data_IF_469709742133
#
_entry.id   IF_469709742133
#
_cell.length_a   1.000
_cell.length_b   1.000
_cell.length_c   1.000
_cell.angle_alpha   90.00
_cell.angle_beta   90.00
_cell.angle_gamma   90.00
#
_symmetry.space_group_name_H-M   'P 1'
#
loop_
_entity.id
_entity.type
_entity.pdbx_description
1 polymer ?
#
# COMPACT_ATOMS: atom_id res chain seq x y z
N UNK A 1 -12.60 -8.95 1.81
CA UNK A 1 -10.48 -9.48 1.57
C UNK A 1 -10.03 -8.90 2.89
N UNK A 2 -10.15 -7.11 2.87
CA UNK A 2 -9.87 -6.59 4.43
C UNK A 2 -11.34 -6.23 5.29
N UNK A 3 -11.51 -6.58 6.75
CA UNK A 3 -12.07 -5.80 7.82
C UNK A 3 -11.12 -5.75 8.90
N UNK A 4 -11.67 -4.22 9.05
CA UNK A 4 -10.80 -4.04 10.66
C UNK A 4 -12.22 -2.99 10.96
N UNK A 5 -11.95 -3.12 12.71
CA UNK A 5 -13.10 -2.68 13.24
C UNK A 5 -12.69 -1.94 14.59
N UNK A 6 -12.79 -1.05 14.62
CA UNK A 6 -12.55 -0.10 15.42
C UNK A 6 -11.04 -0.10 16.25
N UNK A 7 -10.11 -0.29 15.26
CA UNK A 7 -8.85 -0.11 15.36
C UNK A 7 -7.95 0.84 15.97
N UNK A 8 -7.03 1.46 16.65
CA UNK A 8 -6.81 2.13 17.48
C UNK A 8 -5.57 2.13 17.79
N UNK A 9 -4.28 3.10 17.21
CA UNK A 9 -3.18 3.04 17.49
C UNK A 9 -2.51 4.22 18.54
N UNK A 10 -1.61 4.13 19.42
CA UNK A 10 -1.26 5.22 19.80
C UNK A 10 0.41 5.29 20.06
N UNK A 11 0.79 6.44 19.83
CA UNK A 11 2.76 7.01 20.08
C UNK A 11 2.73 7.26 21.01
N UNK A 12 3.53 6.59 22.18
CA UNK A 12 3.83 7.50 23.64
C UNK A 12 2.34 8.20 23.93
N UNK A 13 1.72 7.14 23.94
CA UNK A 13 0.43 8.04 24.23
C UNK A 13 0.07 8.91 24.04
N UNK A 14 0.31 9.30 22.59
CA UNK A 14 -0.45 10.35 21.31
C UNK A 14 -1.25 9.16 20.64
N UNK A 15 -2.84 9.38 21.08
CA UNK A 15 -3.35 9.02 19.83
C UNK A 15 -3.54 9.18 18.48
N UNK A 16 -2.99 8.28 17.54
CA UNK A 16 -2.75 8.57 15.81
C UNK A 16 -3.92 8.06 15.66
N UNK A 17 -4.40 6.42 15.44
CA UNK A 17 -5.92 5.93 14.98
C UNK A 17 -6.45 6.07 16.39
N UNK A 18 -8.21 6.24 15.87
CA UNK A 18 -9.06 6.98 16.93
C UNK A 18 -10.05 5.70 16.54
N UNK A 19 -10.50 4.54 16.63
CA UNK A 19 -10.99 3.57 15.84
C UNK A 19 -12.01 3.59 14.78
N UNK A 20 -10.81 3.22 13.71
CA UNK A 20 -11.10 3.28 12.57
C UNK A 20 -11.44 1.90 12.31
N UNK A 21 -12.86 2.26 11.79
CA UNK A 21 -13.94 1.10 11.12
C UNK A 21 -13.63 0.83 9.14
N UNK A 22 -12.73 -0.23 8.66
CA UNK A 22 -12.64 -0.29 7.21
C UNK A 22 -13.04 -1.66 6.58
N UNK A 23 -13.55 -1.98 5.66
CA UNK A 23 -13.83 -3.03 4.74
C UNK A 23 -13.30 -3.22 3.54
N UNK A 24 -12.45 -4.04 3.12
CA UNK A 24 -12.16 -3.76 1.90
C UNK A 24 -12.46 -5.14 1.08
N UNK A 25 -13.42 -5.02 -0.11
CA UNK A 25 -13.47 -5.84 -1.24
C UNK A 25 -12.52 -6.95 -2.01
N UNK A 26 -12.81 -7.95 -2.67
CA UNK A 26 -11.83 -8.61 -3.16
C UNK A 26 -11.82 -7.91 -4.29
N UNK A 27 -10.64 -7.44 -5.16
CA UNK A 27 -10.39 -6.68 -6.25
C UNK A 27 -11.10 -5.33 -6.49
N UNK A 28 -10.84 -4.47 -4.94
CA UNK A 28 -11.22 -2.85 -4.62
C UNK A 28 -9.83 -2.38 -4.32
N UNK A 29 -9.87 -0.89 -5.25
CA UNK A 29 -9.02 -0.40 -5.53
C UNK A 29 -9.66 0.64 -4.00
N UNK A 30 -8.95 0.98 -2.95
CA UNK A 30 -9.11 1.64 -2.21
C UNK A 30 -8.36 3.00 -2.05
N UNK A 31 -8.24 4.10 -2.22
CA UNK A 31 -7.35 5.39 -2.02
C UNK A 31 -7.81 5.94 -0.77
N UNK A 32 -6.68 6.00 0.18
CA UNK A 32 -6.45 6.63 1.33
C UNK A 32 -5.48 8.10 1.39
N UNK A 33 -6.90 9.09 1.36
CA UNK A 33 -6.13 10.51 1.14
C UNK A 33 -5.80 11.21 2.38
N UNK A 34 -5.79 12.48 2.75
CA UNK A 34 -5.74 13.05 4.18
C UNK A 34 -4.59 14.49 4.31
N UNK A 35 -4.33 15.09 5.15
CA UNK A 35 -2.95 15.82 5.42
C UNK A 35 -2.43 14.89 5.77
N UNK A 36 -1.12 15.53 6.18
CA UNK A 36 0.26 15.02 6.34
C UNK A 36 -0.17 14.62 8.01
N UNK A 37 0.01 13.88 8.81
CA UNK A 37 0.08 13.59 9.98
C UNK A 37 -1.34 12.99 10.61
N UNK A 38 -2.28 13.22 9.62
CA UNK A 38 -3.89 12.06 9.70
C UNK A 38 -3.80 10.35 9.99
N UNK A 39 -2.52 10.30 10.10
CA UNK A 39 -2.55 8.66 10.74
C UNK A 39 -2.46 7.78 9.56
N UNK A 40 -2.61 8.29 8.06
CA UNK A 40 -2.71 7.32 6.47
C UNK A 40 -1.50 6.33 6.39
N UNK A 41 -0.19 6.76 6.90
CA UNK A 41 0.81 5.42 7.02
C UNK A 41 0.91 4.40 8.11
N UNK A 42 0.38 4.97 9.48
CA UNK A 42 0.05 4.04 10.61
C UNK A 42 -0.86 3.12 9.90
N UNK A 43 -2.24 3.61 9.16
CA UNK A 43 -2.96 2.44 9.01
C UNK A 43 -2.81 1.46 8.17
N UNK A 44 -2.01 2.20 6.82
CA UNK A 44 -1.44 0.81 6.29
C UNK A 44 -0.12 -0.09 7.48
N UNK A 45 0.54 0.69 8.02
CA UNK A 45 1.59 -0.27 8.90
C UNK A 45 0.60 -1.33 9.59
N UNK A 46 -0.60 -0.51 10.12
CA UNK A 46 -1.34 -2.04 11.16
C UNK A 46 -1.64 -2.81 10.20
N UNK A 47 -2.38 -2.48 8.94
CA UNK A 47 -2.75 -4.03 8.15
C UNK A 47 -1.68 -4.64 7.88
N UNK A 48 -0.34 -4.40 8.02
CA UNK A 48 0.50 -5.32 7.33
C UNK A 48 1.31 -5.93 9.02
N UNK A 49 0.80 -5.44 10.01
CA UNK A 49 1.49 -5.24 11.68
C UNK A 49 3.01 -5.02 11.65
N UNK A 50 3.44 -3.94 10.94
CA UNK A 50 4.58 -3.22 11.09
C UNK A 50 4.59 -2.84 12.12
N UNK A 51 3.26 -2.05 11.91
CA UNK A 51 3.21 -1.19 13.56
C UNK A 51 1.83 -1.92 14.38
N UNK A 52 2.19 -2.52 15.71
CA UNK A 52 1.40 -3.18 16.17
C UNK A 52 0.06 -1.97 16.61
N UNK A 53 -1.03 -2.80 16.36
CA UNK A 53 -2.08 -1.72 16.91
C UNK A 53 -2.45 -2.05 18.60
N UNK A 54 -3.32 -0.89 19.13
CA UNK A 54 -2.93 -0.74 20.17
C UNK A 54 -4.61 -2.03 20.58
N UNK A 55 -5.45 -1.75 20.06
CA UNK A 55 -7.26 -2.28 20.24
C UNK A 55 -7.45 -2.48 18.72
N UNK A 56 -9.25 -3.53 18.85
CA UNK A 56 -9.35 -3.29 17.36
C UNK A 56 -9.39 -4.86 17.46
N UNK A 57 -9.85 -4.72 15.67
CA UNK A 57 -9.62 -6.68 15.13
C UNK A 57 -9.24 -6.20 13.71
N UNK A 58 -8.76 -7.14 13.39
CA UNK A 58 -8.03 -7.21 11.85
C UNK A 58 -7.87 -8.42 11.23
N UNK A 59 -8.53 -8.29 10.03
CA UNK A 59 -9.10 -9.79 9.60
C UNK A 59 -8.52 -9.32 8.20
N UNK A 60 -7.35 -10.35 7.28
CA UNK A 60 -7.06 -10.54 5.83
C UNK A 60 -7.51 -11.81 5.75
N UNK A 61 -8.42 -11.82 4.41
CA UNK A 61 -9.00 -13.41 4.18
C UNK A 61 -9.35 -14.31 5.32
N UNK A 62 -8.87 -15.19 5.34
CA UNK A 62 -9.21 -15.98 6.27
C UNK A 62 -8.59 -15.93 7.68
N UNK A 63 -7.28 -15.29 7.79
CA UNK A 63 -6.73 -14.64 9.17
C UNK A 63 -7.12 -13.55 9.81
N UNK A 64 -7.30 -14.13 10.89
CA UNK A 64 -7.75 -13.41 12.41
C UNK A 64 -6.62 -12.60 13.06
N UNK A 65 -6.49 -11.63 13.36
CA UNK A 65 -5.77 -10.84 14.51
C UNK A 65 -6.63 -10.23 15.34
N UNK A 66 -6.26 -10.78 16.68
CA UNK A 66 -7.12 -10.01 17.49
C UNK A 66 -5.57 -9.01 18.45
N UNK A 67 -6.27 -7.81 18.46
CA UNK A 67 -5.12 -6.69 18.88
C UNK A 67 -5.23 -7.03 20.22
N UNK A 68 -6.39 -7.31 21.05
CA UNK A 68 -6.25 -7.00 22.36
C UNK A 68 -5.45 -8.31 23.36
N UNK A 69 -4.83 -9.61 22.29
CA UNK A 69 -3.92 -10.37 22.55
C UNK A 69 -2.43 -9.92 22.56
N UNK A 70 -1.49 -10.65 23.11
CA UNK A 70 -0.13 -10.73 22.66
C UNK A 70 0.14 -10.83 21.24
N UNK A 71 0.78 -10.12 20.69
CA UNK A 71 1.43 -10.24 19.15
C UNK A 71 2.62 -11.83 19.64
N UNK A 72 3.00 -11.90 20.42
CA UNK A 72 4.27 -12.97 20.71
C UNK A 72 3.40 -14.15 20.76
N UNK A 73 2.14 -14.67 21.00
CA UNK A 73 0.79 -15.45 21.31
C UNK A 73 0.69 -15.88 19.83
N UNK A 74 0.52 -14.87 19.09
CA UNK A 74 -0.27 -15.10 17.68
C UNK A 74 1.12 -14.70 16.53
N UNK A 75 2.21 -15.59 16.87
CA UNK A 75 3.28 -14.90 15.70
C UNK A 75 3.12 -15.77 14.18
N UNK A 76 3.00 -16.77 14.46
CA UNK A 76 2.43 -17.65 13.50
C UNK A 76 1.04 -17.25 12.14
N UNK A 77 -0.04 -16.16 12.48
CA UNK A 77 -0.99 -15.58 12.42
C UNK A 77 -0.25 -14.50 11.71
N UNK A 78 0.40 -13.85 12.69
CA UNK A 78 1.23 -12.90 11.91
C UNK A 78 2.23 -13.15 10.78
N UNK A 79 2.88 -13.90 10.90
CA UNK A 79 3.63 -14.58 9.77
C UNK A 79 3.04 -14.96 8.36
N UNK A 80 1.76 -15.47 8.48
CA UNK A 80 0.95 -15.71 7.52
C UNK A 80 0.62 -15.02 7.00
N UNK A 81 -0.34 -13.68 7.89
CA UNK A 81 -0.56 -12.55 6.91
C UNK A 81 0.87 -11.79 6.25
N UNK A 82 1.32 -11.25 6.61
CA UNK A 82 2.73 -10.86 5.80
C UNK A 82 2.57 -11.94 4.58
N UNK A 83 2.62 -12.86 4.65
CA UNK A 83 2.98 -13.67 3.15
C UNK A 83 1.57 -13.00 2.30
N UNK A 84 0.48 -13.01 2.90
CA UNK A 84 -0.49 -12.37 1.99
C UNK A 84 -1.07 -10.83 1.52
N UNK A 85 0.05 -10.08 2.48
CA UNK A 85 -0.39 -9.04 2.52
C UNK A 85 1.22 -8.35 1.78
N UNK A 86 1.07 -7.85 0.48
CA UNK A 86 2.28 -7.09 -0.50
C UNK A 86 2.24 -5.49 0.71
N UNK A 87 3.58 -4.78 0.79
CA UNK A 87 3.83 -3.74 1.11
C UNK A 87 4.84 -3.03 0.25
N UNK A 88 4.46 -1.94 -0.28
CA UNK A 88 4.98 -0.97 -1.06
C UNK A 88 5.41 0.35 -0.64
N UNK A 89 6.86 0.88 -0.28
CA UNK A 89 7.23 1.88 1.06
C UNK A 89 6.99 3.09 -0.20
N UNK A 90 7.22 4.24 0.67
CA UNK A 90 7.83 5.48 0.37
C UNK A 90 9.21 5.53 -0.55
N UNK A 91 10.37 4.98 0.33
CA UNK A 91 11.72 5.23 0.10
C UNK A 91 11.98 3.52 -0.24
N UNK A 92 11.14 2.91 -1.50
CA UNK A 92 11.40 1.73 -2.28
C UNK A 92 12.30 0.13 -0.61
N UNK A 93 12.42 0.39 -0.04
CA UNK A 93 13.17 -0.28 0.82
C UNK A 93 14.09 -1.16 0.30
N UNK A 94 14.95 -0.88 -0.92
CA UNK A 94 15.49 -2.28 -1.50
C UNK A 94 16.80 -2.62 -0.68
N UNK A 95 16.90 -3.99 -1.24
CA UNK A 95 18.46 -4.37 -0.01
C UNK A 95 19.49 -4.13 -1.31
N UNK A 96 20.75 -3.09 -0.68
CA UNK A 96 21.83 -2.37 -1.37
C UNK A 96 22.38 -3.38 -2.15
N UNK A 97 23.03 -4.10 -1.29
CA UNK A 97 23.88 -5.32 -1.54
C UNK A 97 23.30 -6.67 -2.72
N UNK A 98 21.72 -6.84 -3.78
CA UNK A 98 21.21 -7.74 -3.91
C UNK A 98 20.51 -6.79 -5.26
N UNK A 99 20.80 -7.41 -6.54
CA UNK A 99 20.47 -7.25 -7.79
C UNK A 99 18.99 -7.03 -7.89
N UNK A 100 18.53 -6.89 -8.61
CA UNK A 100 16.67 -6.02 -9.19
C UNK A 100 16.44 -7.35 -9.19
N UNK A 101 16.83 -8.18 -9.59
CA UNK A 101 16.35 -10.04 -9.68
C UNK A 101 16.33 -10.38 -8.13
N UNK A 102 17.33 -10.18 -7.96
CA UNK A 102 17.83 -10.85 -6.31
C UNK A 102 16.88 -10.40 -5.25
N UNK A 103 16.68 -8.88 -5.21
CA UNK A 103 15.55 -8.38 -4.68
C UNK A 103 14.44 -8.83 -5.22
N UNK A 104 13.72 -9.15 -5.97
CA UNK A 104 12.38 -9.50 -6.19
C UNK A 104 12.33 -11.13 -5.97
N UNK A 105 13.39 -12.03 -6.07
CA UNK A 105 13.02 -13.39 -5.75
C UNK A 105 13.62 -13.64 -4.45
N UNK A 106 13.90 -12.62 -3.26
CA UNK A 106 14.09 -13.02 -2.28
C UNK A 106 13.25 -13.46 -1.22
N UNK A 107 11.77 -12.84 -1.07
CA UNK A 107 10.72 -13.65 -0.73
C UNK A 107 10.26 -14.55 -0.92
N UNK A 108 10.13 -15.04 -2.32
CA UNK A 108 9.78 -16.17 -2.73
C UNK A 108 11.12 -17.39 -2.22
N UNK A 109 12.06 -17.19 -2.39
CA UNK A 109 13.40 -18.03 -1.60
C UNK A 109 13.42 -19.10 -0.46
N UNK A 110 13.55 -17.30 0.51
CA UNK A 110 13.64 -17.57 1.80
C UNK A 110 12.17 -18.01 2.49
N UNK A 111 11.49 -16.90 2.25
CA UNK A 111 10.27 -17.08 3.28
C UNK A 111 9.38 -18.41 3.02
N UNK A 112 8.84 -18.35 1.00
CA UNK A 112 8.05 -19.82 0.92
C UNK A 112 8.76 -20.68 0.87
N UNK A 113 9.92 -20.82 0.65
CA UNK A 113 11.42 -21.80 0.53
C UNK A 113 10.71 -22.62 -0.66
N UNK A 114 10.79 -21.49 -2.34
CA UNK A 114 10.42 -22.26 -3.35
C UNK A 114 11.54 -22.52 -4.00
N UNK A 115 11.69 -23.14 -5.11
CA UNK A 115 12.68 -23.15 -5.91
C UNK A 115 13.15 -22.75 -6.58
N UNK A 116 14.69 -22.01 -6.52
CA UNK A 116 15.00 -20.73 -6.93
C UNK A 116 15.23 -20.85 -8.81
N UNK A 117 15.09 -21.65 -9.16
CA UNK A 117 14.90 -21.64 -10.74
C UNK A 117 13.39 -21.28 -11.09
N UNK A 118 12.40 -21.58 -10.50
CA UNK A 118 11.31 -21.18 -10.62
C UNK A 118 11.17 -19.83 -10.10
N UNK A 119 11.27 -18.99 -9.39
CA UNK A 119 11.39 -18.13 -8.34
C UNK A 119 12.15 -16.51 -9.17
N UNK A 120 13.82 -17.57 -10.26
CA UNK A 120 14.43 -16.48 -10.90
C UNK A 120 13.34 -16.15 -12.32
N UNK A 121 12.69 -17.19 -12.96
CA UNK A 121 12.05 -17.19 -13.89
C UNK A 121 10.53 -16.35 -13.77
N UNK A 122 9.76 -16.06 -12.59
CA UNK A 122 8.81 -15.52 -12.07
C UNK A 122 9.26 -14.14 -12.03
N UNK A 123 10.71 -14.08 -11.44
CA UNK A 123 11.29 -12.47 -11.11
C UNK A 123 11.77 -11.88 -12.56
N UNK A 124 12.14 -12.25 -13.37
CA UNK A 124 12.62 -12.27 -14.79
C UNK A 124 11.56 -11.42 -15.32
N UNK A 125 9.92 -12.58 -15.38
CA UNK A 125 8.88 -12.35 -15.93
C UNK A 125 8.25 -10.84 -15.25
N UNK A 126 8.45 -10.74 -14.03
CA UNK A 126 8.07 -9.30 -12.84
C UNK A 126 8.25 -8.40 -13.54
N UNK A 127 10.11 -8.60 -13.74
CA UNK A 127 11.02 -7.20 -13.91
C UNK A 127 10.46 -6.86 -15.52
N UNK A 128 10.25 -7.37 -16.24
CA UNK A 128 10.00 -7.03 -17.59
C UNK A 128 8.39 -6.61 -17.75
N UNK A 129 7.56 -6.87 -17.15
CA UNK A 129 6.02 -6.86 -16.44
C UNK A 129 6.08 -5.01 -15.89
N UNK A 130 7.21 -4.63 -15.03
CA UNK A 130 7.26 -3.02 -15.18
C UNK A 130 8.43 -2.64 -15.69
N UNK A 131 8.72 -3.15 -16.70
CA UNK A 131 9.58 -2.09 -18.11
C UNK A 131 10.86 -2.29 -17.69
N UNK A 132 11.48 -3.48 -16.88
CA UNK A 132 13.21 -3.28 -16.45
C UNK A 132 13.70 -4.84 -16.71
N UNK A 133 13.36 -5.43 -17.41
CA UNK A 133 13.77 -6.76 -17.92
C UNK A 133 15.66 -6.70 -18.56
N UNK A 134 15.86 -5.34 -18.85
CA UNK A 134 17.16 -5.31 -19.33
C UNK A 134 18.05 -4.47 -17.60
N UNK A 135 17.30 -4.73 -16.77
CA UNK A 135 17.65 -4.28 -15.28
C UNK A 135 17.86 -5.14 -14.60
N UNK A 136 17.67 -6.18 -14.54
CA UNK A 136 18.05 -7.82 -13.92
C UNK A 136 18.85 -7.87 -13.05
N UNK A 137 19.96 -7.46 -13.80
CA UNK A 137 21.36 -7.78 -12.93
C UNK A 137 21.65 -6.15 -12.10
N UNK A 138 21.15 -5.47 -12.64
CA UNK A 138 21.66 -4.07 -11.78
C UNK A 138 20.86 -3.83 -10.63
N UNK A 139 22.29 -3.14 -9.55
CA UNK A 139 22.44 -2.87 -8.35
C UNK A 139 21.54 -1.15 -8.06
N UNK A 140 20.74 -1.67 -6.86
CA UNK A 140 19.55 -0.40 -6.72
C UNK A 140 20.51 1.22 -7.09
N UNK A 141 22.01 0.90 -6.78
CA UNK A 141 22.31 2.12 -6.98
C UNK A 141 22.61 2.80 -8.45
N UNK A 142 22.20 1.96 -9.15
CA UNK A 142 22.33 2.18 -10.66
C UNK A 142 21.24 2.19 -11.21
N UNK A 143 20.11 2.27 -10.40
CA UNK A 143 18.79 2.37 -10.56
C UNK A 143 18.10 3.87 -10.35
N UNK A 144 17.31 4.43 -11.01
CA UNK A 144 16.90 5.91 -10.84
C UNK A 144 15.67 5.41 -9.91
N UNK A 145 15.08 6.47 -9.52
CA UNK A 145 14.29 6.77 -7.98
C UNK A 145 12.97 5.20 -8.86
N UNK A 146 12.30 5.84 -10.08
CA UNK A 146 11.17 5.07 -10.37
C UNK A 146 12.13 3.71 -10.89
N UNK A 147 12.72 3.64 -11.41
CA UNK A 147 13.34 1.96 -11.35
C UNK A 147 13.53 1.23 -10.44
N UNK A 148 13.97 2.17 -9.03
CA UNK A 148 13.81 1.26 -7.45
C UNK A 148 12.64 1.02 -7.08
N UNK A 149 11.26 2.19 -7.40
CA UNK A 149 10.13 1.75 -6.72
C UNK A 149 9.35 0.80 -8.03
N UNK A 150 9.51 0.37 -9.04
CA UNK A 150 8.91 -0.30 -10.25
C UNK A 150 9.45 -1.89 -9.18
N UNK A 151 11.02 -1.80 -9.18
CA UNK A 151 11.40 -3.27 -8.56
C UNK A 151 11.05 -3.53 -7.30
N UNK A 152 10.71 -2.35 -6.35
CA UNK A 152 9.93 -2.69 -5.09
C UNK A 152 8.64 -3.16 -5.74
N UNK A 153 7.69 -2.55 -6.04
CA UNK A 153 6.59 -3.35 -6.77
C UNK A 153 6.64 -5.07 -7.11
N UNK A 154 7.86 -4.86 -8.40
CA UNK A 154 7.83 -6.54 -8.45
C UNK A 154 7.92 -7.40 -7.32
N UNK A 155 8.61 -7.23 -6.19
CA UNK A 155 9.32 -7.70 -5.41
C UNK A 155 8.17 -7.98 -4.63
N UNK A 156 6.80 -7.12 -4.26
CA UNK A 156 5.70 -7.63 -3.59
C UNK A 156 5.00 -8.36 -4.39
N UNK A 157 4.81 -8.20 -5.49
CA UNK A 157 4.04 -8.90 -6.35
C UNK A 157 5.00 -10.02 -6.68
N UNK A 158 5.78 -10.57 -6.19
CA UNK A 158 6.45 -12.10 -6.47
C UNK A 158 6.57 -12.74 -5.29
N UNK A 159 5.69 -12.25 -4.22
CA UNK A 159 5.16 -13.17 -3.37
C UNK A 159 3.72 -13.20 -3.60
N UNK A 160 2.95 -12.65 -4.41
CA UNK A 160 1.48 -13.52 -4.76
C UNK A 160 0.79 -13.21 -4.23
N UNK A 161 0.74 -11.43 -3.28
CA UNK A 161 -0.25 -11.61 -2.54
C UNK A 161 -1.62 -11.45 -2.75
N UNK A 162 -2.43 -11.31 -1.88
CA UNK A 162 -3.96 -11.35 -1.86
C UNK A 162 -3.91 -9.56 -1.63
N UNK A 163 -3.65 -9.43 -1.25
CA UNK A 163 -3.75 -7.12 -1.24
C UNK A 163 -2.20 -6.57 -1.12
N UNK A 164 -2.30 -5.58 -1.74
CA UNK A 164 -1.13 -4.97 -1.63
C UNK A 164 -1.00 -3.32 -1.64
N UNK A 165 -0.52 -3.27 -0.05
CA UNK A 165 -0.83 -1.78 0.57
C UNK A 165 0.32 -0.76 -0.30
N UNK A 166 0.05 0.17 -0.25
CA UNK A 166 0.95 1.80 -0.84
C UNK A 166 1.13 2.66 -0.57
N UNK A 167 2.34 3.02 0.20
CA UNK A 167 2.75 3.97 1.01
C UNK A 167 3.45 5.04 0.61
N UNK A 168 2.41 5.92 -0.52
CA UNK A 168 3.04 6.90 -0.89
C UNK A 168 4.20 6.97 -1.88
N UNK A 169 3.81 6.05 -2.80
CA UNK A 169 4.89 5.23 -3.84
C UNK A 169 5.27 6.26 -5.05
N UNK A 170 5.13 6.97 -4.95
CA UNK A 170 5.77 8.36 -5.86
C UNK A 170 5.89 9.77 -4.90
N UNK A 171 6.36 9.99 -3.81
CA UNK A 171 6.23 11.24 -2.80
C UNK A 171 7.96 10.96 -3.15
N UNK A 172 8.65 9.97 -3.00
CA UNK A 172 10.40 10.43 -2.84
C UNK A 172 10.66 10.38 -4.88
N UNK A 173 9.98 10.56 -5.12
CA UNK A 173 10.10 10.61 -6.87
C UNK A 173 10.55 12.19 -7.29
N UNK A 174 11.20 12.52 -8.05
CA UNK A 174 11.08 13.41 -9.00
C UNK A 174 9.88 13.51 -10.01
N UNK A 175 9.15 14.32 -10.64
CA UNK A 175 8.08 14.56 -11.20
C UNK A 175 7.65 13.77 -12.43
N UNK A 176 9.26 13.82 -13.70
CA UNK A 176 8.93 13.60 -14.70
C UNK A 176 9.07 11.76 -14.48
N UNK A 177 9.61 11.20 -13.53
CA UNK A 177 9.20 9.60 -12.75
C UNK A 177 7.98 8.86 -12.34
N UNK A 178 7.29 9.94 -11.96
CA UNK A 178 5.74 9.82 -11.47
C UNK A 178 5.00 8.80 -12.41
N UNK A 179 4.95 9.08 -13.58
CA UNK A 179 4.13 8.77 -14.27
C UNK A 179 4.30 7.30 -14.63
N UNK A 180 5.68 6.62 -14.56
CA UNK A 180 6.22 5.59 -15.14
C UNK A 180 5.38 4.35 -13.97
N UNK A 181 5.63 4.71 -12.60
CA UNK A 181 5.18 4.14 -11.34
C UNK A 181 3.76 3.94 -11.34
N UNK A 182 3.09 5.53 -11.56
CA UNK A 182 1.48 5.33 -12.09
C UNK A 182 1.02 4.41 -12.63
N UNK A 183 1.52 4.30 -13.81
CA UNK A 183 0.77 3.34 -14.73
C UNK A 183 1.18 1.87 -14.34
N UNK A 184 2.45 1.69 -13.64
CA UNK A 184 2.43 0.34 -13.32
C UNK A 184 1.28 0.00 -12.08
N UNK A 185 0.89 0.88 -11.81
CA UNK A 185 -0.16 0.74 -10.32
C UNK A 185 -1.27 0.61 -10.92
N UNK A 186 -1.32 1.54 -11.95
CA UNK A 186 -3.25 1.28 -12.90
C UNK A 186 -3.29 0.06 -13.59
N UNK A 187 -2.46 -0.61 -14.34
CA UNK A 187 -2.51 -2.22 -14.74
C UNK A 187 -2.80 -3.23 -13.57
N UNK A 188 -2.33 -2.78 -11.99
CA UNK A 188 -2.63 -3.87 -11.33
C UNK A 188 -4.24 -3.58 -11.02
N UNK A 189 -4.38 -2.07 -11.41
CA UNK A 189 -6.58 -2.12 -10.89
C UNK A 189 -6.59 -2.47 -11.98
N UNK A 190 -6.30 -2.45 -13.28
CA UNK A 190 -6.66 -3.23 -14.32
C UNK A 190 -7.37 -4.79 -14.24
N UNK A 191 -6.06 -5.21 -13.62
CA UNK A 191 -6.02 -6.78 -13.33
C UNK A 191 -7.16 -7.04 -11.87
N UNK A 192 -7.56 -6.14 -11.69
CA UNK A 192 -8.62 -6.57 -10.44
C UNK A 192 -7.70 -7.07 -9.26
N UNK A 193 -6.26 -6.45 -9.07
CA UNK A 193 -5.74 -6.48 -7.28
C UNK A 193 -6.52 -6.11 -6.82
N UNK A 194 -6.53 -6.42 -5.11
CA UNK A 194 -6.92 -5.54 -4.42
C UNK A 194 -5.89 -4.67 -3.58
N UNK A 195 -6.38 -3.57 -3.31
CA UNK A 195 -5.07 -2.49 -2.78
C UNK A 195 -5.44 -1.42 -2.30
N UNK A 196 -4.56 -1.52 -1.28
CA UNK A 196 -4.83 0.47 -0.48
C UNK A 196 -3.60 0.82 -0.59
N UNK A 197 -4.58 2.45 -1.03
CA UNK A 197 -3.34 3.31 -2.10
C UNK A 197 -3.67 4.41 -1.25
N UNK A 198 -2.22 4.56 -0.24
CA UNK A 198 -1.95 5.97 0.47
C UNK A 198 -1.59 6.73 -0.41
N UNK A 199 -1.73 8.04 -1.07
CA UNK A 199 -1.50 8.91 -1.98
C UNK A 199 -2.00 10.46 -1.94
N UNK A 200 -0.73 11.57 -2.54
CA UNK A 200 -0.72 12.74 -2.59
C UNK A 200 -1.24 13.28 -3.90
N UNK A 201 -1.20 11.94 -4.81
CA UNK A 201 -1.86 11.91 -6.70
C UNK A 201 -3.74 12.13 -6.84
N UNK A 202 -3.88 13.35 -6.23
CA UNK A 202 -5.59 13.39 -6.42
C UNK A 202 -6.20 12.96 -8.02
N UNK A 203 -5.28 13.00 -8.93
CA UNK A 203 -5.98 12.82 -10.08
C UNK A 203 -5.89 11.35 -10.29
N UNK A 204 -5.15 10.93 -10.28
CA UNK A 204 -5.09 9.43 -10.19
C UNK A 204 -5.73 8.55 -9.11
N UNK A 205 -5.52 9.11 -8.04
CA UNK A 205 -6.95 8.34 -7.16
C UNK A 205 -7.94 8.45 -7.38
N UNK A 206 -8.68 9.43 -7.81
CA UNK A 206 -9.89 10.03 -8.61
C UNK A 206 -10.11 8.92 -9.95
N UNK A 207 -9.11 8.38 -10.87
CA UNK A 207 -9.47 7.70 -11.94
C UNK A 207 -9.32 6.48 -11.98
N UNK A 208 -8.41 5.60 -10.94
CA UNK A 208 -8.07 4.21 -10.63
C UNK A 208 -8.90 3.81 -9.49
N UNK A 209 -8.72 4.25 -8.33
CA UNK A 209 -9.48 4.17 -7.41
C UNK A 209 -11.61 3.41 -7.37
N UNK A 210 -11.65 2.63 -6.76
CA UNK A 210 -13.02 1.93 -6.88
C UNK A 210 -13.72 3.21 -5.72
N UNK A 211 -12.98 3.33 -4.67
CA UNK A 211 -13.08 4.16 -3.35
C UNK A 211 -12.20 4.98 -2.59
N UNK A 212 -12.74 6.02 -2.36
CA UNK A 212 -11.91 6.86 -1.59
C UNK A 212 -12.14 7.26 -0.01
N UNK A 213 -11.20 7.43 1.10
CA UNK A 213 -11.37 7.16 2.60
C UNK A 213 -10.71 8.71 2.26
N UNK A 214 -11.66 10.08 3.02
CA UNK A 214 -10.39 10.80 3.69
C UNK A 214 -10.36 10.65 5.51
N UNK A 215 -9.05 10.87 5.56
CA UNK A 215 -8.63 10.68 6.98
C UNK A 215 -8.23 11.85 7.59
N UNK A 216 -8.85 11.83 8.55
CA UNK A 216 -8.20 13.40 9.45
C UNK A 216 -7.98 13.35 11.08
N UNK A 217 -7.29 13.59 11.63
CA UNK A 217 -7.11 13.23 12.76
C UNK A 217 -7.46 12.16 13.58
N UNK A 218 -7.04 10.67 12.36
CA UNK A 218 -6.97 9.50 13.02
C UNK A 218 -8.40 9.07 12.80
N UNK A 219 -9.35 9.49 12.29
CA UNK A 219 -10.68 9.33 11.78
C UNK A 219 -10.86 9.12 10.58
N UNK A 220 -12.08 8.27 9.75
CA UNK A 220 -12.53 8.22 8.71
C UNK A 220 -13.28 9.33 9.27
N UNK A 221 -13.26 10.23 8.18
CA UNK A 221 -14.11 11.53 8.29
C UNK A 221 -15.50 11.57 7.12
N UNK A 222 -14.75 10.98 5.89
CA UNK A 222 -15.90 10.42 4.58
C UNK A 222 -14.97 9.85 4.24
N UNK A 223 -16.04 8.90 3.31
CA UNK A 223 -15.92 7.63 2.17
C UNK A 223 -16.69 7.51 1.91
N UNK A 224 -16.53 6.96 0.34
CA UNK A 224 -17.33 6.41 -0.80
C UNK A 224 -16.95 6.29 -2.21
N UNK A 225 -17.67 6.29 -3.51
CA UNK A 225 -17.18 6.07 -4.55
C UNK A 225 -15.96 7.04 -4.90
N UNK A 226 -14.89 6.67 -5.76
CA UNK A 226 -13.91 7.70 -5.54
C UNK A 226 -14.00 9.07 -6.53
N UNK A 227 -14.93 9.15 -7.85
CA UNK A 227 -15.36 9.55 -8.59
C UNK A 227 -16.31 10.53 -8.14
N UNK A 228 -17.32 10.45 -7.19
CA UNK A 228 -18.34 11.17 -6.58
C UNK A 228 -17.67 11.47 -5.35
N UNK A 229 -16.62 11.11 -4.60
CA UNK A 229 -16.05 11.73 -3.03
C UNK A 229 -15.25 13.25 -4.23
N UNK A 230 -14.49 12.83 -5.42
CA UNK A 230 -13.39 13.98 -5.62
C UNK A 230 -14.51 15.21 -6.54
N UNK A 231 -15.34 14.92 -6.59
CA UNK A 231 -16.36 15.29 -7.53
C UNK A 231 -17.30 16.36 -6.37
N UNK A 232 -18.03 16.07 -5.59
CA UNK A 232 -18.49 16.94 -4.75
C UNK A 232 -18.52 15.95 -3.55
N UNK A 233 -17.64 16.54 -2.45
CA UNK A 233 -17.25 15.94 -0.82
C UNK A 233 -18.52 16.41 -0.15
N UNK A 234 -19.28 15.56 0.75
CA UNK A 234 -20.56 15.88 1.93
C UNK A 234 -19.77 16.61 3.17
N UNK A 235 -18.57 16.01 3.33
CA UNK A 235 -17.80 16.61 4.70
C UNK A 235 -17.38 17.80 4.04
N UNK A 236 -17.42 19.28 5.34
CA UNK A 236 -16.68 20.41 4.98
C UNK A 236 -15.54 20.31 4.93
N UNK A 237 -14.78 19.38 5.87
CA UNK A 237 -13.66 19.38 5.96
C UNK A 237 -12.91 18.86 5.13
N UNK A 238 -13.56 17.47 4.16
CA UNK A 238 -13.21 17.16 2.54
C UNK A 238 -12.81 18.09 1.64
N UNK A 239 -14.30 19.37 1.94
CA UNK A 239 -14.02 19.97 0.08
C UNK A 239 -13.01 20.98 0.87
N UNK A 240 -12.62 21.24 2.09
CA UNK A 240 -11.92 22.01 2.42
C UNK A 240 -10.01 21.65 1.93
N UNK A 241 -9.91 20.43 1.96
CA UNK A 241 -8.53 19.61 1.85
C UNK A 241 -8.64 19.86 0.30
N UNK A 242 -9.54 18.86 -0.58
CA UNK A 242 -9.83 18.57 -1.43
C UNK A 242 -9.41 20.14 -2.66
N UNK A 243 -10.06 21.49 -2.54
CA UNK A 243 -10.15 22.04 -2.79
C UNK A 243 -8.54 22.68 -3.25
N UNK A 244 -7.66 22.98 -2.08
CA UNK A 244 -6.38 22.69 -2.56
C UNK A 244 -5.44 22.19 -3.70
N UNK A 245 -5.72 21.11 -3.90
CA UNK A 245 -5.62 20.31 -4.79
C UNK A 245 -6.01 20.58 -6.27
N UNK A 246 -7.49 20.25 -6.12
CA UNK A 246 -8.25 20.16 -7.17
C UNK A 246 -8.34 21.47 -8.03
N UNK A 247 -7.75 23.14 -7.57
CA UNK A 247 -7.99 24.04 -8.05
C UNK A 247 -9.60 24.82 -8.52
N UNK A 248 -10.38 24.36 -7.86
CA UNK A 248 -11.71 24.55 -8.16
C UNK A 248 -12.42 24.99 -6.85
N UNK A 249 -12.42 25.97 -6.18
CA UNK A 249 -13.56 26.70 -5.25
C UNK A 249 -14.75 25.55 -5.34
N UNK A 250 -14.96 24.84 -5.24
CA UNK A 250 -16.13 23.85 -4.57
C UNK A 250 -16.84 24.56 -3.62
N UNK A 251 -17.59 25.59 -4.67
CA UNK A 251 -18.98 26.27 -4.05
C UNK A 251 -19.65 25.42 -2.90
#
# INVERSE_FOLDING_TARGET
MIDIRNLRKSFKGVPVLQGIDLTVAPGEVVAVIGPSGSGKTTLLRCLNLLDTPDGGTLKVGAIEIDTGRPMAQQRDKVRELRQHVGFVFQNFNLFPHRTALENVIEGPVIVKKEDREAAIARGRALLARVGLADKADSYPRQLSGGQQQRVAIARSLAMEPDVILFDEPTSALDPELVGEVLAVIRSLAEEKRTMVIVTHEMGFARDVANRAIFIDKGAIVEQGEAKQLFAAPREVRTRQFLSKFLGTAIA
#
